data_IF_102969903071
#
_entry.id   IF_102969903071
#
_cell.length_a   1.000
_cell.length_b   1.000
_cell.length_c   1.000
_cell.angle_alpha   90.00
_cell.angle_beta   90.00
_cell.angle_gamma   90.00
#
_symmetry.space_group_name_H-M   'P 1'
#
loop_
_entity.id
_entity.type
_entity.pdbx_description
1 polymer ?
#
# COMPACT_ATOMS: atom_id res chain seq x y z
N UNK A 1 21.56 -12.79 -1.34
CA UNK A 1 19.89 -13.72 -0.33
C UNK A 1 19.30 -14.40 -1.84
N UNK A 2 18.30 -15.95 -1.52
CA UNK A 2 17.99 -16.43 -2.57
C UNK A 2 16.69 -15.60 -3.02
N UNK A 3 15.88 -16.48 -3.61
CA UNK A 3 14.89 -15.91 -4.79
C UNK A 3 13.48 -15.89 -3.62
N UNK A 4 13.23 -16.57 -2.89
CA UNK A 4 11.73 -16.81 -1.90
C UNK A 4 11.77 -15.84 -0.77
N UNK A 5 12.71 -15.35 -0.07
CA UNK A 5 12.45 -13.66 1.05
C UNK A 5 12.16 -12.40 -0.58
N UNK A 6 13.60 -12.76 -1.28
CA UNK A 6 13.57 -11.33 -2.13
C UNK A 6 12.24 -11.10 -3.09
N UNK A 7 11.21 -11.65 -3.49
CA UNK A 7 9.99 -11.70 -3.85
C UNK A 7 8.76 -11.02 -2.72
N UNK A 8 8.66 -12.32 -1.52
CA UNK A 8 7.54 -11.68 -0.77
C UNK A 8 8.07 -10.40 0.04
N UNK A 9 9.42 -9.63 -0.11
CA UNK A 9 10.13 -8.82 0.79
C UNK A 9 9.85 -7.41 -0.46
N UNK A 10 9.66 -7.87 -1.58
CA UNK A 10 9.87 -6.82 -2.50
C UNK A 10 8.01 -6.69 -2.46
N UNK A 11 7.40 -7.21 -2.26
CA UNK A 11 5.80 -7.23 -2.24
C UNK A 11 5.50 -6.18 -0.53
N UNK A 12 5.97 -6.82 0.37
CA UNK A 12 5.63 -6.78 1.86
C UNK A 12 5.84 -5.18 1.25
N UNK A 13 7.35 -4.55 0.68
CA UNK A 13 7.62 -3.27 0.63
C UNK A 13 6.75 -2.68 0.21
N UNK A 14 5.79 -2.51 -0.59
CA UNK A 14 4.86 -2.09 -1.10
C UNK A 14 3.53 -2.23 -0.58
N UNK A 15 3.12 -3.11 -0.56
CA UNK A 15 1.60 -3.83 0.29
C UNK A 15 2.16 -3.55 1.80
N UNK A 16 1.72 -2.32 2.66
CA UNK A 16 2.25 -2.05 3.55
C UNK A 16 0.41 -1.30 4.09
N UNK A 17 0.76 -0.73 5.42
CA UNK A 17 -0.84 0.02 5.55
C UNK A 17 -1.42 0.75 4.70
N UNK A 18 -0.59 1.70 4.00
CA UNK A 18 -0.89 2.63 2.97
C UNK A 18 -1.92 1.75 1.84
N UNK A 19 -1.75 0.69 1.51
CA UNK A 19 -2.47 -0.14 0.83
C UNK A 19 -3.95 -1.10 1.35
N UNK A 20 -3.78 -1.25 3.13
CA UNK A 20 -4.63 -1.62 3.49
C UNK A 20 -5.93 -0.49 3.84
N UNK A 21 -5.10 0.75 4.20
CA UNK A 21 -6.13 1.78 4.26
C UNK A 21 -6.58 2.26 3.26
N UNK A 22 -5.70 2.86 2.25
CA UNK A 22 -6.22 3.54 1.22
C UNK A 22 -6.18 2.81 -0.32
N UNK A 23 -5.94 1.81 -0.48
CA UNK A 23 -6.20 0.83 -1.81
C UNK A 23 -7.56 0.49 -1.48
N UNK A 24 -7.45 0.06 0.01
CA UNK A 24 -9.22 -0.29 -0.20
C UNK A 24 -10.01 0.58 0.22
N UNK A 25 -9.78 1.71 0.77
CA UNK A 25 -10.42 2.86 1.23
C UNK A 25 -10.69 3.60 0.05
N UNK A 26 -9.98 3.43 -1.29
CA UNK A 26 -10.19 4.08 -2.82
C UNK A 26 -11.49 3.04 -3.30
N UNK A 27 -10.99 1.40 -2.93
CA UNK A 27 -11.60 0.47 -3.44
C UNK A 27 -13.02 0.97 -3.16
N UNK A 28 -13.36 0.69 -1.94
CA UNK A 28 -14.71 0.95 -1.21
C UNK A 28 -15.56 2.30 -1.62
N UNK A 29 -14.89 3.52 -2.14
CA UNK A 29 -15.02 4.73 -2.73
C UNK A 29 -15.68 4.40 -4.68
N UNK A 30 -14.76 3.94 -4.46
CA UNK A 30 -14.22 4.02 -6.43
C UNK A 30 -14.98 3.13 -6.80
N UNK A 31 -14.59 1.73 -6.31
CA UNK A 31 -14.29 0.65 -7.28
C UNK A 31 -13.48 0.02 -7.45
N UNK A 32 -13.33 -0.96 -8.82
CA UNK A 32 -12.50 -1.91 -9.05
C UNK A 32 -11.23 -1.20 -9.97
N UNK A 33 -11.51 -0.07 -10.64
CA UNK A 33 -10.17 0.37 -11.13
C UNK A 33 -9.36 0.97 -9.89
N UNK A 34 -9.00 0.87 -9.33
CA UNK A 34 -7.46 1.00 -8.71
C UNK A 34 -7.01 -0.07 -8.40
N UNK A 35 -7.09 -1.98 -9.05
CA UNK A 35 -7.19 -2.50 -9.29
C UNK A 35 -6.24 -2.25 -10.34
N UNK A 36 -6.28 -1.90 -11.62
CA UNK A 36 -5.34 -0.99 -12.60
C UNK A 36 -4.15 -0.74 -12.15
N UNK A 37 -4.08 -0.14 -10.88
CA UNK A 37 -3.32 0.54 -10.45
C UNK A 37 -1.81 -0.30 -10.04
N UNK A 38 -2.48 -1.26 -9.37
CA UNK A 38 -2.06 -2.65 -8.83
C UNK A 38 -1.54 -3.69 -10.29
N UNK A 39 -1.97 -4.00 -11.13
CA UNK A 39 -1.27 -4.50 -12.50
C UNK A 39 -0.85 -3.80 -13.15
N UNK A 40 -1.16 -2.75 -13.32
CA UNK A 40 0.08 -1.94 -14.33
C UNK A 40 1.47 -2.25 -14.07
N UNK A 41 1.85 -2.18 -12.11
CA UNK A 41 2.74 -2.45 -11.72
C UNK A 41 3.66 -4.31 -12.03
N UNK A 42 2.63 -4.93 -12.20
CA UNK A 42 3.25 -6.02 -12.64
C UNK A 42 4.17 -6.20 -13.36
N UNK A 43 3.77 -5.62 -14.95
CA UNK A 43 4.63 -6.22 -15.85
C UNK A 43 5.94 -4.87 -15.69
N UNK A 44 5.94 -3.87 -14.66
CA UNK A 44 7.25 -2.91 -14.25
C UNK A 44 8.29 -3.63 -13.04
N UNK A 45 7.64 -4.64 -12.76
CA UNK A 45 8.03 -5.61 -11.67
C UNK A 45 9.51 -6.79 -12.54
N UNK A 46 8.86 -6.99 -13.41
CA UNK A 46 9.46 -8.00 -14.19
C UNK A 46 10.15 -6.70 -15.14
N UNK A 47 10.30 -5.38 -16.08
CA UNK A 47 11.18 -5.02 -16.01
C UNK A 47 12.13 -4.84 -15.49
N UNK A 48 12.34 -4.15 -13.86
CA UNK A 48 13.01 -4.16 -12.88
C UNK A 48 13.95 -5.70 -12.95
N UNK A 49 13.74 -6.74 -12.71
CA UNK A 49 14.23 -7.60 -12.88
C UNK A 49 15.09 -7.98 -13.76
N UNK A 50 14.59 -8.20 -14.89
CA UNK A 50 15.50 -8.37 -16.18
C UNK A 50 16.02 -7.07 -17.26
N UNK A 51 15.73 -5.72 -17.00
CA UNK A 51 16.54 -4.62 -17.57
C UNK A 51 17.46 -3.87 -16.46
N UNK A 52 16.73 -3.39 -15.87
CA UNK A 52 17.69 -2.38 -14.85
C UNK A 52 18.40 -2.91 -13.85
N UNK A 53 18.19 -4.19 -12.73
CA UNK A 53 18.77 -4.70 -12.26
C UNK A 53 20.19 -5.49 -12.50
N UNK A 54 20.23 -5.82 -14.09
CA UNK A 54 21.51 -6.05 -14.78
C UNK A 54 22.32 -4.91 -15.17
N UNK A 55 21.66 -3.72 -15.10
CA UNK A 55 22.53 -2.29 -15.41
C UNK A 55 23.10 -1.87 -14.24
N UNK A 56 22.33 -1.66 -12.89
CA UNK A 56 23.01 -1.58 -11.70
C UNK A 56 24.00 -2.57 -10.70
N UNK A 57 23.95 -3.70 -11.50
CA UNK A 57 24.96 -4.79 -10.58
C UNK A 57 26.22 -4.39 -11.46
N UNK A 58 26.16 -4.14 -13.10
CA UNK A 58 26.92 -4.13 -13.98
C UNK A 58 28.10 -2.49 -13.52
N UNK A 59 26.86 -1.52 -13.10
CA UNK A 59 27.86 -0.25 -12.80
C UNK A 59 28.32 -0.74 -11.38
N UNK A 60 28.10 -1.53 -10.49
CA UNK A 60 28.56 -1.78 -9.06
C UNK A 60 28.20 -0.43 -8.18
N UNK A 61 26.88 0.00 -8.27
CA UNK A 61 26.40 0.83 -7.41
C UNK A 61 25.58 -0.01 -6.67
N UNK A 62 26.08 1.30 -5.25
CA UNK A 62 24.58 0.73 -3.70
C UNK A 62 23.55 1.86 -4.57
N UNK A 63 23.58 2.87 -4.67
CA UNK A 63 22.58 4.06 -4.42
C UNK A 63 22.28 4.44 -6.09
N UNK A 64 20.73 4.95 -6.26
CA UNK A 64 20.31 5.11 -7.87
C UNK A 64 21.11 6.54 -8.11
N UNK A 65 21.08 7.42 -6.95
CA UNK A 65 21.28 9.10 -7.32
C UNK A 65 23.53 8.60 -7.83
N UNK A 66 24.13 7.65 -6.95
CA UNK A 66 25.25 6.86 -7.34
C UNK A 66 25.27 6.68 -9.37
N UNK A 67 24.07 5.89 -9.21
CA UNK A 67 24.59 5.24 -11.21
C UNK A 67 24.29 6.54 -11.85
N UNK A 68 23.39 7.78 -11.45
CA UNK A 68 23.40 9.12 -12.61
C UNK A 68 24.44 9.21 -11.96
N UNK A 69 25.56 9.93 -11.19
CA UNK A 69 26.88 10.06 -11.13
C UNK A 69 28.04 9.75 -11.92
N UNK A 70 27.56 8.16 -12.40
CA UNK A 70 28.38 7.24 -13.30
C UNK A 70 28.23 7.42 -14.38
N UNK A 71 26.81 7.70 -14.71
CA UNK A 71 26.08 7.73 -15.85
C UNK A 71 26.36 9.64 -16.64
N UNK A 72 25.86 10.76 -15.86
CA UNK A 72 25.67 11.97 -16.32
C UNK A 72 26.99 12.91 -15.64
N UNK A 73 28.07 12.54 -14.84
CA UNK A 73 29.24 12.65 -14.31
C UNK A 73 28.53 14.07 -13.43
N UNK A 74 29.35 14.35 -12.02
CA UNK A 74 29.28 15.49 -11.34
C UNK A 74 28.39 15.12 -10.03
N UNK A 75 29.20 14.94 -9.12
CA UNK A 75 28.68 15.44 -7.77
C UNK A 75 27.85 15.72 -7.13
N UNK A 76 27.46 17.01 -8.21
CA UNK A 76 26.33 17.59 -7.82
C UNK A 76 24.92 16.95 -8.10
N UNK A 77 24.59 16.15 -9.12
CA UNK A 77 23.58 15.71 -9.33
C UNK A 77 23.39 14.69 -8.42
N UNK A 78 24.16 13.99 -7.76
CA UNK A 78 24.14 12.92 -6.62
C UNK A 78 23.90 13.25 -5.50
N UNK A 79 23.99 14.72 -4.80
CA UNK A 79 23.47 15.26 -4.08
C UNK A 79 22.42 15.65 -4.02
N UNK A 80 22.02 16.56 -5.31
CA UNK A 80 20.78 16.91 -5.65
C UNK A 80 19.40 16.05 -4.86
N UNK A 81 19.95 14.69 -5.53
CA UNK A 81 18.66 13.99 -5.66
C UNK A 81 19.09 13.10 -4.26
N UNK A 82 20.14 12.67 -3.63
CA UNK A 82 19.81 12.15 -2.72
C UNK A 82 19.31 13.12 -1.72
N UNK A 83 19.28 14.60 -1.09
CA UNK A 83 18.48 15.17 -0.69
C UNK A 83 17.02 15.07 -0.76
N UNK A 84 16.72 15.38 -2.12
CA UNK A 84 15.54 15.03 -2.98
C UNK A 84 14.57 14.10 -2.25
N UNK A 85 15.25 13.08 -2.52
CA UNK A 85 14.94 11.41 -2.10
C UNK A 85 14.45 11.23 -0.45
N UNK A 86 15.70 12.14 0.25
CA UNK A 86 15.48 12.15 1.65
C UNK A 86 13.97 13.33 2.18
N UNK A 87 14.02 14.13 1.54
CA UNK A 87 13.02 15.12 1.96
C UNK A 87 11.52 14.42 1.33
N UNK A 88 11.81 13.96 0.35
CA UNK A 88 10.34 12.95 -0.40
C UNK A 88 9.89 11.62 0.65
N UNK A 89 11.01 10.96 1.12
CA UNK A 89 10.37 9.71 2.11
C UNK A 89 10.11 10.60 3.14
N UNK A 90 10.30 11.81 4.15
CA UNK A 90 10.18 12.16 5.05
C UNK A 90 8.62 12.52 4.70
N UNK A 91 8.13 13.50 3.94
CA UNK A 91 7.17 14.33 3.50
C UNK A 91 6.06 13.27 3.05
N UNK A 92 6.10 11.95 2.16
CA UNK A 92 5.27 11.48 1.62
C UNK A 92 5.04 9.87 2.19
N UNK A 93 6.04 9.65 1.91
CA UNK A 93 6.30 7.94 2.59
C UNK A 93 6.15 7.95 4.03
N UNK A 94 6.90 8.58 4.80
CA UNK A 94 6.57 8.07 6.31
C UNK A 94 5.56 8.60 6.97
N UNK A 95 4.78 9.89 6.62
CA UNK A 95 4.11 10.73 7.18
C UNK A 95 2.76 9.93 6.51
N UNK A 96 2.76 9.24 5.23
CA UNK A 96 1.69 7.99 4.98
C UNK A 96 1.26 6.94 5.44
N UNK A 97 2.58 6.54 5.87
CA UNK A 97 2.16 5.54 6.30
C UNK A 97 2.10 5.39 7.87
N UNK A 98 3.23 6.09 8.75
CA UNK A 98 2.44 6.82 10.18
C UNK A 98 1.03 7.02 10.59
N UNK A 99 0.56 7.63 9.50
CA UNK A 99 -0.98 8.27 9.52
C UNK A 99 -1.55 7.09 9.62
N UNK A 100 -0.99 6.25 8.11
CA UNK A 100 -2.47 4.88 8.21
C UNK A 100 -2.19 3.85 9.35
N UNK A 101 -1.49 4.09 9.71
CA UNK A 101 -0.62 2.92 11.07
C UNK A 101 -1.59 3.75 12.91
N UNK A 102 -1.28 4.97 12.73
CA UNK A 102 -2.28 5.41 13.47
C UNK A 102 -3.77 5.37 13.43
N UNK A 103 -4.27 5.43 12.33
CA UNK A 103 -5.79 4.73 12.17
C UNK A 103 -6.20 3.54 12.90
N UNK A 104 -4.87 2.78 12.34
CA UNK A 104 -5.22 1.16 12.90
C UNK A 104 -5.53 1.32 14.19
N UNK A 105 -4.20 1.75 14.88
CA UNK A 105 -3.85 1.47 16.58
C UNK A 105 -5.41 2.15 16.74
N UNK A 106 -5.61 3.18 16.52
CA UNK A 106 -6.62 3.54 17.26
C UNK A 106 -7.86 2.83 17.21
N UNK A 107 -8.27 2.48 15.93
CA UNK A 107 -9.42 1.98 15.77
C UNK A 107 -9.63 -0.03 16.46
N UNK A 108 -8.10 -0.83 16.37
CA UNK A 108 -7.66 -1.25 16.76
C UNK A 108 -7.60 -2.19 17.90
N UNK A 109 -7.28 -1.02 18.85
CA UNK A 109 -6.46 -0.96 20.26
C UNK A 109 -6.84 -0.02 21.17
N UNK A 110 -7.92 1.20 20.45
CA UNK A 110 -8.68 2.48 20.87
C UNK A 110 -7.17 3.15 21.60
N UNK A 111 -6.32 3.41 21.68
CA UNK A 111 -4.96 4.24 21.84
C UNK A 111 -5.29 5.60 21.40
N UNK A 112 -4.94 6.22 22.23
CA UNK A 112 -4.56 7.73 21.58
C UNK A 112 -3.31 7.69 20.62
N UNK A 113 -3.48 8.45 19.53
CA UNK A 113 -3.03 8.15 18.21
C UNK A 113 -1.28 8.70 18.48
N UNK A 114 -0.97 9.84 19.31
CA UNK A 114 0.72 10.16 19.44
C UNK A 114 1.25 8.92 20.51
N UNK A 115 0.47 8.26 21.33
CA UNK A 115 0.97 7.32 22.04
C UNK A 115 1.46 5.96 21.12
N UNK A 116 0.06 5.76 20.33
CA UNK A 116 0.17 4.76 19.05
C UNK A 116 1.76 4.81 18.26
N UNK A 117 1.31 6.20 17.99
CA UNK A 117 3.04 6.73 17.01
C UNK A 117 4.73 6.55 17.57
N UNK A 118 4.17 6.89 19.06
CA UNK A 118 5.51 6.53 19.47
C UNK A 118 6.04 4.84 20.12
N UNK A 119 4.79 4.21 20.04
CA UNK A 119 5.16 2.84 20.41
C UNK A 119 5.70 2.20 19.24
N UNK A 120 4.79 2.65 18.08
CA UNK A 120 5.38 2.08 16.59
C UNK A 120 6.67 2.54 16.32
N UNK A 121 7.23 4.13 16.25
CA UNK A 121 8.32 4.15 15.78
C UNK A 121 9.53 3.52 16.88
N UNK A 122 8.93 3.35 18.46
CA UNK A 122 9.96 2.80 19.46
C UNK A 122 10.50 1.96 19.17
N UNK A 123 10.04 0.70 18.71
CA UNK A 123 9.75 -0.65 17.97
C UNK A 123 10.29 -0.66 16.82
N UNK A 124 10.12 -0.10 16.17
CA UNK A 124 10.46 0.02 14.43
C UNK A 124 12.48 0.34 14.62
N UNK A 125 12.40 1.75 15.61
CA UNK A 125 13.93 1.86 15.82
C UNK A 125 14.42 0.82 16.33
N UNK A 126 13.92 0.13 16.87
CA UNK A 126 15.02 -0.59 17.94
C UNK A 126 15.44 -2.51 17.09
N UNK A 127 14.32 -2.73 15.92
CA UNK A 127 14.79 -3.75 15.34
C UNK A 127 15.60 -3.35 13.80
N UNK A 128 14.77 -1.67 13.67
CA UNK A 128 15.80 -1.45 12.49
C UNK A 128 17.43 -1.36 12.77
N UNK A 129 17.74 -0.91 14.17
CA UNK A 129 19.06 -0.74 14.53
C UNK A 129 19.76 -2.00 14.77
N UNK A 130 19.12 -2.71 15.49
CA UNK A 130 19.70 -4.51 15.56
C UNK A 130 19.66 -5.72 14.54
N UNK A 131 19.00 -5.29 13.30
CA UNK A 131 18.71 -6.58 12.44
C UNK A 131 19.27 -6.02 10.81
N UNK A 132 19.69 -4.84 10.82
CA UNK A 132 19.86 -4.47 9.49
C UNK A 132 18.99 -5.04 8.05
N UNK A 133 19.67 -4.93 7.19
CA UNK A 133 18.24 -4.97 5.71
C UNK A 133 18.37 -6.69 5.89
N UNK A 134 19.21 -7.58 5.86
CA UNK A 134 18.99 -9.24 6.13
C UNK A 134 17.45 -9.38 7.14
N UNK A 135 17.62 -9.09 8.32
CA UNK A 135 16.53 -9.16 9.08
C UNK A 135 15.41 -8.52 8.58
N UNK A 136 15.55 -8.01 7.86
CA UNK A 136 14.36 -7.08 7.57
C UNK A 136 13.40 -7.82 6.52
N UNK A 137 14.62 -8.33 5.33
CA UNK A 137 13.49 -9.05 4.59
C UNK A 137 13.26 -10.23 4.65
N UNK A 138 14.12 -10.96 5.92
CA UNK A 138 12.78 -12.59 6.64
C UNK A 138 11.70 -12.25 7.25
N UNK A 139 11.46 -11.30 7.96
CA UNK A 139 10.63 -10.44 8.70
C UNK A 139 9.32 -10.67 7.33
N UNK A 140 9.42 -9.48 6.57
CA UNK A 140 8.89 -9.28 5.36
C UNK A 140 7.94 -10.62 4.58
N UNK A 141 9.36 -11.31 4.78
CA UNK A 141 8.57 -12.65 4.12
C UNK A 141 7.85 -13.57 5.08
N UNK A 142 7.85 -13.45 6.16
CA UNK A 142 7.26 -14.22 7.09
C UNK A 142 5.80 -13.33 7.05
N UNK A 143 5.58 -12.04 7.42
CA UNK A 143 4.51 -11.43 7.51
C UNK A 143 4.04 -11.83 6.36
N UNK A 144 4.65 -11.61 5.13
CA UNK A 144 3.61 -11.86 3.64
C UNK A 144 3.00 -12.90 3.84
N UNK A 145 3.71 -13.95 4.10
CA UNK A 145 2.57 -15.14 4.31
C UNK A 145 1.52 -15.38 5.07
N UNK A 146 2.17 -14.37 6.40
CA UNK A 146 0.67 -14.97 7.15
C UNK A 146 0.18 -13.67 6.56
N UNK A 147 0.32 -12.43 6.20
CA UNK A 147 -0.94 -11.36 5.54
C UNK A 147 -1.86 -12.37 4.28
N UNK A 148 -1.25 -13.24 3.82
CA UNK A 148 -1.82 -13.40 2.24
C UNK A 148 -2.82 -14.52 2.79
N UNK A 149 -2.65 -15.38 3.80
CA UNK A 149 -3.37 -16.10 4.29
C UNK A 149 -4.81 -15.26 5.30
N UNK A 150 -4.15 -14.83 5.53
CA UNK A 150 -5.15 -13.72 6.44
C UNK A 150 -5.98 -13.29 6.04
N UNK A 151 -6.20 -12.54 4.79
CA UNK A 151 -6.55 -11.89 3.41
C UNK A 151 -7.68 -12.77 2.53
N UNK A 152 -6.92 -13.76 2.67
CA UNK A 152 -7.63 -15.15 1.93
C UNK A 152 -8.73 -14.92 2.61
N UNK A 153 -8.42 -15.51 4.49
CA UNK A 153 -9.42 -15.94 5.40
C UNK A 153 -10.65 -14.97 5.37
N UNK A 154 -10.58 -13.35 5.71
CA UNK A 154 -11.01 -12.24 5.29
C UNK A 154 -11.96 -12.67 4.23
N UNK A 155 -11.75 -12.19 3.23
CA UNK A 155 -12.29 -12.04 1.74
C UNK A 155 -13.15 -13.35 1.98
N UNK A 156 -12.89 -14.65 2.01
CA UNK A 156 -13.75 -15.66 2.07
C UNK A 156 -14.87 -15.51 3.05
N UNK A 157 -14.72 -14.65 4.27
CA UNK A 157 -16.17 -14.96 5.05
C UNK A 157 -16.34 -13.20 4.61
N UNK A 158 -15.93 -12.14 3.51
CA UNK A 158 -16.98 -11.08 3.53
C UNK A 158 -17.56 -11.62 2.30
N UNK A 159 -17.22 -12.41 1.61
CA UNK A 159 -18.18 -12.68 0.58
C UNK A 159 -19.27 -13.56 0.39
N UNK A 160 -19.33 -14.24 1.58
CA UNK A 160 -20.12 -15.60 2.59
C UNK A 160 -20.88 -14.29 2.71
N UNK A 161 -20.95 -13.37 3.65
CA UNK A 161 -22.00 -12.45 4.02
C UNK A 161 -22.76 -11.53 3.04
N UNK A 162 -21.96 -11.50 2.26
CA UNK A 162 -22.28 -10.37 0.86
C UNK A 162 -23.32 -11.48 0.21
N UNK A 163 -23.59 -12.76 0.05
CA UNK A 163 -23.78 -13.60 -0.27
C UNK A 163 -23.38 -14.15 -1.74
N UNK A 164 -21.94 -13.94 -1.63
CA UNK A 164 -20.94 -14.43 -3.02
C UNK A 164 -21.56 -12.95 -4.23
N UNK A 165 -20.95 -13.32 -5.46
CA UNK A 165 -19.87 -12.21 -6.30
C UNK A 165 -21.52 -11.31 -6.95
N UNK A 166 -22.53 -12.18 -7.61
CA UNK A 166 -23.37 -11.70 -8.29
C UNK A 166 -24.05 -10.75 -7.17
N UNK A 167 -24.34 -10.89 -5.92
CA UNK A 167 -25.10 -10.60 -4.95
C UNK A 167 -24.72 -9.07 -4.18
N UNK A 168 -22.62 -9.11 -4.95
CA UNK A 168 -21.80 -8.57 -4.27
C UNK A 168 -22.09 -7.25 -5.29
N UNK A 169 -22.15 -7.47 -6.61
CA UNK A 169 -22.37 -6.62 -7.55
C UNK A 169 -23.36 -5.17 -7.37
N UNK A 170 -24.54 -6.33 -7.08
CA UNK A 170 -26.03 -5.41 -6.96
C UNK A 170 -25.91 -5.07 -5.64
N UNK A 171 -25.78 -5.37 -4.76
CA UNK A 171 -25.38 -4.65 -3.25
C UNK A 171 -24.40 -3.57 -3.34
N UNK A 172 -23.71 -3.17 -3.99
CA UNK A 172 -22.22 -2.38 -3.77
C UNK A 172 -23.35 -1.50 -4.05
N UNK A 173 -23.81 -1.33 -5.57
CA UNK A 173 -24.26 -0.12 -6.13
C UNK A 173 -25.51 0.30 -5.66
N UNK A 174 -26.02 -0.29 -4.34
CA UNK A 174 -27.17 0.16 -3.38
C UNK A 174 -26.79 0.46 -2.30
N UNK A 175 -25.42 0.35 -1.79
CA UNK A 175 -24.83 0.86 -0.48
C UNK A 175 -24.79 2.47 -0.63
N UNK A 176 -25.68 3.12 -0.88
CA UNK A 176 -26.07 4.40 0.15
C UNK A 176 -26.44 4.73 1.34
N UNK A 177 -25.88 5.82 1.74
CA UNK A 177 -26.34 5.95 3.43
C UNK A 177 -27.71 6.89 3.69
N UNK A 178 -28.64 6.12 4.77
CA UNK A 178 -29.69 7.13 5.10
C UNK A 178 -29.74 8.42 5.29
N UNK A 179 -28.23 9.07 5.70
CA UNK A 179 -28.69 10.30 6.09
C UNK A 179 -27.65 11.05 5.00
N UNK A 180 -28.46 11.56 4.27
CA UNK A 180 -27.22 12.96 3.26
C UNK A 180 -28.04 13.75 2.89
N UNK A 181 -28.79 14.50 4.07
CA UNK A 181 -28.99 15.35 4.47
C UNK A 181 -28.80 16.49 6.32
N UNK A 182 -28.60 17.45 6.38
CA UNK A 182 -28.89 17.79 7.94
C UNK A 182 -29.18 18.93 7.86
N UNK A 183 -30.02 19.43 8.62
CA UNK A 183 -30.27 20.72 8.20
C UNK A 183 -30.20 21.89 6.65
N UNK A 184 -29.16 22.35 6.63
CA UNK A 184 -29.04 23.54 5.78
C UNK A 184 -28.41 22.97 4.75
N UNK A 185 -27.41 21.60 4.84
CA UNK A 185 -26.81 21.26 4.04
C UNK A 185 -26.99 19.88 3.95
N UNK A 186 -26.90 19.29 2.66
CA UNK A 186 -27.56 18.39 1.58
C UNK A 186 -25.96 17.80 0.51
N UNK A 187 -25.66 16.74 1.09
CA UNK A 187 -24.71 16.42 0.08
C UNK A 187 -25.35 16.23 -0.87
N UNK A 188 -23.69 16.23 -2.44
CA UNK A 188 -24.05 16.25 -4.23
C UNK A 188 -24.47 14.74 -4.12
N UNK A 189 -25.26 14.70 -4.60
CA UNK A 189 -25.69 12.92 -5.25
C UNK A 189 -24.08 11.96 -5.41
N UNK A 190 -23.39 12.93 -6.38
CA UNK A 190 -21.88 12.05 -6.49
C UNK A 190 -21.15 11.55 -5.27
N UNK A 191 -21.04 12.11 -4.34
CA UNK A 191 -20.56 12.28 -2.83
C UNK A 191 -20.84 10.52 -2.46
N UNK A 192 -22.01 10.33 -2.42
CA UNK A 192 -22.79 9.02 -2.04
C UNK A 192 -23.10 7.85 -2.81
N UNK A 193 -23.33 8.17 -3.66
CA UNK A 193 -23.64 7.08 -4.44
C UNK A 193 -22.35 6.51 -5.47
N UNK A 194 -22.15 5.12 -5.24
CA UNK A 194 -21.39 4.51 -6.36
C UNK A 194 -21.44 5.29 -7.60
N UNK A 195 -20.25 4.84 -8.34
CA UNK A 195 -20.66 5.27 -10.03
C UNK A 195 -20.69 4.22 -10.68
N UNK A 196 -21.61 4.16 -11.53
CA UNK A 196 -22.30 3.48 -12.72
C UNK A 196 -20.68 2.50 -12.56
N UNK A 197 -19.62 3.29 -13.59
CA UNK A 197 -18.50 2.65 -13.69
C UNK A 197 -17.70 2.04 -12.61
N UNK A 198 -18.09 1.82 -11.97
CA UNK A 198 -17.21 0.98 -10.27
C UNK A 198 -16.81 -0.37 -10.62
N UNK A 199 -17.38 -0.92 -11.26
CA UNK A 199 -17.34 -2.40 -12.54
C UNK A 199 -16.00 -2.39 -13.62
N UNK A 200 -15.51 -1.17 -13.51
CA UNK A 200 -14.79 -1.49 -14.68
C UNK A 200 -13.96 -0.68 -14.41
N UNK A 201 -12.65 -1.25 -14.95
CA UNK A 201 -11.19 -0.99 -14.99
C UNK A 201 -10.64 0.04 -16.00
N UNK A 202 -11.10 0.29 -17.43
CA UNK A 202 -11.22 1.05 -18.17
C UNK A 202 -11.95 1.96 -18.16
N UNK A 203 -12.08 3.49 -17.51
CA UNK A 203 -12.83 4.08 -17.29
C UNK A 203 -12.87 5.28 -18.42
N UNK A 204 -13.97 5.92 -18.52
CA UNK A 204 -13.80 6.93 -19.60
C UNK A 204 -12.60 7.97 -19.48
N UNK A 205 -12.21 8.21 -20.71
CA UNK A 205 -11.02 8.79 -20.80
C UNK A 205 -10.93 10.31 -20.45
N UNK A 206 -11.96 10.99 -20.32
CA UNK A 206 -12.28 12.27 -20.07
C UNK A 206 -12.87 12.80 -18.20
N UNK A 207 -14.01 11.78 -17.95
CA UNK A 207 -14.91 11.73 -17.55
C UNK A 207 -14.36 10.94 -15.72
N UNK A 208 -13.27 9.88 -15.73
CA UNK A 208 -13.28 9.09 -15.21
C UNK A 208 -12.24 9.81 -14.41
N UNK A 209 -12.44 9.58 -12.90
CA UNK A 209 -11.40 9.82 -12.18
C UNK A 209 -9.67 9.12 -12.37
N UNK A 210 -10.04 8.10 -13.09
CA UNK A 210 -8.84 6.77 -13.11
C UNK A 210 -9.21 6.72 -14.71
N UNK A 211 -8.60 7.74 -15.53
CA UNK A 211 -9.44 7.92 -17.07
C UNK A 211 -8.08 6.51 -17.66
N UNK A 212 -8.83 5.80 -18.38
CA UNK A 212 -8.17 4.26 -18.83
C UNK A 212 -6.62 5.43 -19.79
N UNK A 213 -6.40 5.96 -20.51
CA UNK A 213 -5.12 6.59 -20.91
C UNK A 213 -4.02 6.70 -19.82
N UNK A 214 -4.43 7.53 -18.95
CA UNK A 214 -4.14 7.56 -17.59
C UNK A 214 -3.92 6.61 -17.00
N UNK A 215 -4.67 5.57 -16.42
CA UNK A 215 -4.16 4.33 -16.59
C UNK A 215 -2.87 3.08 -17.05
N UNK A 216 -2.98 3.40 -17.79
CA UNK A 216 -2.09 2.95 -19.10
C UNK A 216 -0.96 3.91 -19.08
N UNK A 217 -0.56 5.01 -19.23
CA UNK A 217 0.12 5.60 -20.16
C UNK A 217 0.91 6.40 -18.60
N UNK A 218 0.15 7.14 -18.02
CA UNK A 218 0.38 7.59 -16.91
C UNK A 218 0.78 7.09 -15.67
N UNK A 219 0.02 6.32 -15.30
CA UNK A 219 0.30 5.16 -14.27
C UNK A 219 2.24 4.18 -14.47
N UNK A 220 2.27 4.38 -16.05
CA UNK A 220 3.15 3.02 -16.36
C UNK A 220 4.63 4.22 -16.12
N UNK A 221 4.48 5.34 -16.02
CA UNK A 221 5.93 6.60 -15.53
C UNK A 221 5.38 6.25 -14.22
N UNK A 222 4.81 6.55 -13.55
CA UNK A 222 4.61 6.14 -11.77
C UNK A 222 5.44 4.93 -11.44
N UNK A 223 4.85 4.04 -11.71
CA UNK A 223 5.49 2.40 -11.31
C UNK A 223 6.84 2.16 -12.17
N UNK A 224 6.92 3.01 -13.57
CA UNK A 224 8.57 2.99 -13.41
C UNK A 224 9.16 3.25 -12.57
N UNK A 225 9.41 4.79 -12.49
CA UNK A 225 10.13 5.43 -10.76
C UNK A 225 10.08 4.86 -9.75
N UNK A 226 9.04 4.29 -9.44
CA UNK A 226 8.25 3.20 -8.60
C UNK A 226 9.56 2.08 -7.92
N UNK A 227 9.14 1.11 -8.89
CA UNK A 227 10.16 -0.09 -9.32
C UNK A 227 11.09 -0.34 -9.63
N UNK A 228 11.44 0.68 -10.45
CA UNK A 228 13.16 0.37 -11.25
C UNK A 228 13.96 1.67 -10.78
N UNK A 229 13.47 2.79 -10.09
CA UNK A 229 14.31 3.82 -9.49
C UNK A 229 14.36 4.03 -8.07
N UNK A 230 13.30 3.25 -7.01
CA UNK A 230 13.05 4.18 -5.70
C UNK A 230 14.12 2.96 -5.10
N UNK A 231 15.44 3.42 -4.23
CA UNK A 231 16.07 2.62 -3.51
C UNK A 231 15.58 1.49 -2.99
N UNK A 232 13.90 1.84 -2.04
CA UNK A 232 13.57 0.51 -1.38
C UNK A 232 13.65 -0.27 -1.93
N UNK A 233 13.04 -0.76 -3.33
CA UNK A 233 13.24 -1.79 -4.09
C UNK A 233 14.05 -2.37 -4.73
N UNK A 234 15.04 -1.34 -5.01
CA UNK A 234 16.00 -1.83 -6.15
C UNK A 234 17.15 -2.11 -5.33
N UNK A 235 17.63 -1.73 -3.79
CA UNK A 235 18.53 -2.23 -3.00
C UNK A 235 18.37 -3.52 -2.48
N UNK A 236 17.10 -4.19 -2.17
CA UNK A 236 16.92 -5.50 -2.26
C UNK A 236 16.50 -6.82 -3.26
N UNK A 237 16.63 -5.92 -4.58
CA UNK A 237 17.10 -7.18 -5.63
C UNK A 237 18.27 -7.13 -5.56
N UNK A 238 19.23 -5.97 -5.58
CA UNK A 238 20.74 -5.41 -5.27
C UNK A 238 21.24 -6.75 -4.27
N UNK A 239 20.65 -7.03 -3.42
CA UNK A 239 20.98 -8.04 -2.24
C UNK A 239 20.91 -9.56 -2.92
N UNK A 240 20.22 -9.71 -3.47
CA UNK A 240 20.54 -10.99 -3.87
C UNK A 240 21.68 -11.92 -4.32
N UNK A 241 21.90 -13.21 -4.53
CA UNK A 241 23.29 -14.01 -4.42
C UNK A 241 23.76 -13.84 -5.84
N UNK A 242 22.69 -14.02 -6.80
CA UNK A 242 23.16 -14.27 -8.39
C UNK A 242 21.76 -13.41 -9.11
N UNK A 243 21.60 -13.49 -10.09
CA UNK A 243 20.81 -12.89 -11.45
C UNK A 243 19.85 -13.56 -11.34
N UNK A 244 19.45 -15.15 -11.51
CA UNK A 244 18.70 -15.82 -11.55
C UNK A 244 17.54 -15.45 -10.46
N UNK A 245 18.08 -15.23 -9.32
CA UNK A 245 17.60 -14.88 -7.60
C UNK A 245 16.86 -13.89 -7.97
N UNK A 246 17.72 -12.72 -8.09
CA UNK A 246 16.89 -11.23 -9.10
C UNK A 246 15.62 -11.76 -9.87
N UNK A 247 15.90 -12.40 -10.99
CA UNK A 247 14.72 -12.79 -12.00
C UNK A 247 13.77 -13.25 -11.34
N UNK A 248 14.11 -14.63 -10.43
CA UNK A 248 12.91 -15.17 -9.39
C UNK A 248 12.04 -14.46 -8.66
N UNK A 249 12.96 -13.68 -8.32
CA UNK A 249 12.39 -12.92 -6.95
C UNK A 249 11.27 -12.03 -7.73
N UNK A 250 11.67 -11.19 -8.78
CA UNK A 250 11.19 -10.18 -9.20
C UNK A 250 9.65 -10.80 -9.88
N UNK A 251 9.87 -11.82 -10.85
CA UNK A 251 8.74 -12.89 -11.40
C UNK A 251 7.84 -13.58 -9.82
N UNK A 252 8.30 -13.88 -8.72
CA UNK A 252 7.28 -13.62 -7.16
C UNK A 252 6.46 -12.57 -6.98
N UNK A 253 6.98 -12.03 -7.50
CA UNK A 253 6.61 -10.51 -6.69
C UNK A 253 5.48 -9.95 -7.39
N UNK A 254 5.39 -9.97 -9.03
CA UNK A 254 4.98 -10.16 -9.84
C UNK A 254 3.53 -11.00 -9.76
N UNK A 255 3.90 -12.33 -9.75
CA UNK A 255 2.39 -12.85 -9.38
C UNK A 255 2.04 -12.49 -7.91
N UNK A 256 2.01 -11.92 -7.10
CA UNK A 256 1.83 -11.57 -5.73
C UNK A 256 1.27 -10.25 -5.85
N UNK A 257 1.58 -9.27 -6.81
CA UNK A 257 0.91 -8.31 -7.07
C UNK A 257 -0.30 -8.43 -7.93
N UNK A 258 -0.82 -9.41 -8.37
CA UNK A 258 -2.08 -10.06 -8.69
C UNK A 258 -3.29 -9.95 -7.58
N UNK A 259 -2.86 -10.15 -6.43
CA UNK A 259 -3.46 -10.66 -5.42
C UNK A 259 -4.49 -9.36 -4.64
N UNK A 260 -4.06 -8.32 -4.21
CA UNK A 260 -4.11 -7.13 -3.46
C UNK A 260 -5.54 -6.53 -4.27
N UNK A 261 -5.94 -6.32 -6.02
CA UNK A 261 -7.25 -6.45 -6.36
C UNK A 261 -8.64 -7.45 -5.58
N UNK A 262 -8.04 -8.15 -5.48
CA UNK A 262 -8.92 -9.52 -4.49
C UNK A 262 -9.36 -9.66 -3.21
N UNK A 263 -7.57 -9.67 -2.72
CA UNK A 263 -7.59 -9.43 -1.53
C UNK A 263 -7.48 -7.99 -0.48
N UNK A 264 -7.82 -6.91 -0.92
CA UNK A 264 -7.99 -5.51 -0.58
C UNK A 264 -8.66 -5.06 -0.95
N UNK A 265 -9.14 -4.95 -2.32
CA UNK A 265 -9.95 -3.69 -3.03
C UNK A 265 -11.43 -4.27 -3.08
N UNK A 266 -11.31 -5.82 -3.11
CA UNK A 266 -13.14 -6.07 -3.25
C UNK A 266 -13.22 -6.77 -1.76
N UNK A 267 -12.66 -6.62 -0.64
CA UNK A 267 -12.88 -6.64 0.26
C UNK A 267 -13.15 -5.31 1.51
N UNK A 268 -12.51 -3.95 0.42
CA UNK A 268 -12.94 -2.64 0.53
C UNK A 268 -14.08 -2.35 0.17
N UNK A 269 -14.76 -2.56 -0.83
CA UNK A 269 -15.98 -2.80 -1.34
C UNK A 269 -16.71 -3.24 -0.44
N UNK A 270 -17.10 -4.73 -0.23
CA UNK A 270 -17.72 -5.46 0.20
C UNK A 270 -18.05 -5.13 2.24
N UNK A 271 -16.63 -4.48 2.26
CA UNK A 271 -16.94 -3.53 3.60
C UNK A 271 -18.46 -2.04 3.65
N UNK A 272 -18.15 -1.48 2.64
CA UNK A 272 -19.43 -0.67 2.37
C UNK A 272 -20.46 -1.17 2.08
N UNK A 273 -20.81 -2.24 1.68
CA UNK A 273 -22.16 -2.86 1.61
C UNK A 273 -22.86 -3.14 2.97
N UNK A 274 -21.59 -4.12 3.93
CA UNK A 274 -21.61 -4.07 5.22
C UNK A 274 -22.06 -2.74 6.45
N UNK A 275 -21.35 -1.79 6.00
CA UNK A 275 -21.12 -1.22 7.02
C UNK A 275 -21.36 0.11 6.16
N UNK A 276 -22.80 0.62 5.43
CA UNK A 276 -22.57 1.09 4.53
C UNK A 276 -22.67 2.81 5.46
N UNK A 277 -23.58 3.09 6.73
CA UNK A 277 -23.86 4.31 7.29
C UNK A 277 -22.33 4.87 7.93
N UNK A 278 -21.43 3.90 7.98
CA UNK A 278 -19.97 4.17 8.83
C UNK A 278 -18.84 4.86 7.62
N UNK A 279 -19.32 3.82 6.08
CA UNK A 279 -17.85 4.24 5.33
C UNK A 279 -18.70 4.84 4.61
N UNK A 280 -20.01 4.88 4.33
CA UNK A 280 -20.05 5.94 2.55
C UNK A 280 -20.87 7.11 3.61
N UNK A 281 -20.39 7.51 4.68
CA UNK A 281 -20.89 8.80 5.68
C UNK A 281 -20.07 10.32 4.29
N UNK A 282 -21.30 11.07 4.53
CA UNK A 282 -21.33 12.22 3.97
C UNK A 282 -21.35 13.11 4.62
N UNK A 283 -21.94 13.51 6.13
CA UNK A 283 -22.07 14.43 6.24
C UNK A 283 -20.97 14.67 7.66
N UNK A 284 -20.50 15.88 7.66
CA UNK A 284 -19.51 15.98 8.28
C UNK A 284 -19.38 15.30 9.65
N UNK A 285 -20.44 15.81 10.64
CA UNK A 285 -20.72 15.47 11.89
C UNK A 285 -20.58 13.72 12.33
N UNK A 286 -21.26 12.98 11.32
CA UNK A 286 -21.09 11.46 11.50
C UNK A 286 -20.10 10.97 10.80
N UNK A 287 -19.49 11.66 10.16
CA UNK A 287 -17.91 10.91 9.62
C UNK A 287 -17.05 11.59 10.66
N UNK A 288 -17.20 12.75 11.39
CA UNK A 288 -16.52 13.18 12.53
C UNK A 288 -16.86 12.04 13.61
N UNK A 289 -17.94 11.63 13.93
CA UNK A 289 -18.46 10.71 15.10
C UNK A 289 -17.74 9.09 14.87
N UNK A 290 -18.04 8.56 13.06
CA UNK A 290 -17.29 7.38 12.98
C UNK A 290 -15.51 7.25 12.72
N UNK A 291 -15.32 8.47 11.92
CA UNK A 291 -13.50 8.23 11.65
C UNK A 291 -12.66 9.08 12.49
N UNK A 292 -13.49 10.22 13.49
CA UNK A 292 -12.65 11.43 13.57
C UNK A 292 -12.46 12.35 12.45
N UNK A 293 -12.76 12.19 11.43
CA UNK A 293 -12.69 13.51 10.15
C UNK A 293 -13.62 13.19 9.45
N UNK A 294 -14.05 14.86 8.96
CA UNK A 294 -15.05 15.43 8.80
C UNK A 294 -15.33 15.44 7.31
N UNK A 295 -13.91 15.03 6.32
CA UNK A 295 -13.86 14.51 4.94
C UNK A 295 -14.38 12.89 4.28
N UNK A 296 -14.55 12.09 5.16
CA UNK A 296 -14.66 10.55 4.87
C UNK A 296 -14.37 9.56 5.36
N UNK A 297 -14.66 8.50 5.52
CA UNK A 297 -14.72 7.49 6.33
C UNK A 297 -13.92 6.50 5.36
N UNK A 298 -13.66 6.18 4.39
CA UNK A 298 -13.38 5.13 3.26
C UNK A 298 -12.78 4.48 3.71
N UNK A 299 -11.29 5.02 4.28
CA UNK A 299 -10.25 4.71 4.82
C UNK A 299 -10.38 3.61 5.44
N UNK A 300 -11.34 3.69 6.76
CA UNK A 300 -11.34 2.88 7.92
C UNK A 300 -12.15 1.68 7.30
N UNK A 301 -12.46 1.32 5.89
CA UNK A 301 -13.13 0.02 5.45
C UNK A 301 -12.59 -1.30 5.57
N UNK A 302 -11.04 -1.30 5.63
CA UNK A 302 -10.54 -2.89 5.57
C UNK A 302 -10.72 -2.90 7.33
N UNK A 303 -10.13 -2.21 8.11
CA UNK A 303 -9.92 -2.09 9.27
C UNK A 303 -11.22 -2.42 10.05
N UNK A 304 -12.38 -1.77 9.64
CA UNK A 304 -13.94 -2.13 10.25
C UNK A 304 -14.09 -3.29 9.38
N UNK A 305 -14.10 -4.26 8.62
CA UNK A 305 -14.18 -5.04 8.03
C UNK A 305 -12.83 -6.29 8.86
N UNK A 306 -12.07 -5.94 9.09
CA UNK A 306 -11.23 -7.38 10.15
C UNK A 306 -12.06 -6.87 11.11
N UNK A 307 -12.36 -5.73 12.54
CA UNK A 307 -12.85 -6.00 13.25
C UNK A 307 -14.17 -6.56 13.95
N UNK A 308 -14.98 -5.88 12.75
CA UNK A 308 -16.37 -6.65 13.07
C UNK A 308 -17.21 -7.47 12.57
N UNK A 309 -16.33 -8.04 11.76
CA UNK A 309 -16.56 -9.71 10.73
C UNK A 309 -15.94 -10.86 11.19
N UNK A 310 -14.71 -10.79 11.65
CA UNK A 310 -12.96 -11.92 11.93
C UNK A 310 -13.67 -12.65 13.23
N UNK A 311 -13.97 -13.47 13.27
CA UNK A 311 -13.83 -14.76 14.62
C UNK A 311 -12.82 -13.86 15.87
N UNK A 312 -13.01 -14.00 16.91
CA UNK A 312 -12.10 -13.99 17.66
C UNK A 312 -10.57 -14.94 17.77
N UNK A 313 -9.32 -14.46 18.37
CA UNK A 313 -8.27 -15.16 17.40
C UNK A 313 -8.11 -14.76 15.62
N UNK A 314 -8.70 -15.05 15.10
CA UNK A 314 -8.65 -14.85 13.92
C UNK A 314 -8.45 -13.18 13.51
N UNK A 315 -9.11 -12.12 13.99
CA UNK A 315 -9.09 -10.96 14.61
C UNK A 315 -7.98 -10.61 15.19
N UNK A 316 -7.55 -11.44 15.90
CA UNK A 316 -6.03 -10.72 16.94
C UNK A 316 -4.73 -10.97 15.78
N UNK A 317 -4.97 -12.16 15.08
CA UNK A 317 -4.03 -12.11 14.23
C UNK A 317 -4.10 -11.54 13.14
N UNK A 318 -5.08 -11.10 12.50
CA UNK A 318 -4.74 -10.00 11.19
C UNK A 318 -4.89 -8.93 12.05
N UNK A 319 -4.65 -8.17 13.06
CA UNK A 319 -4.31 -6.83 13.73
C UNK A 319 -2.68 -6.64 14.47
N UNK A 320 -2.36 -7.97 14.04
CA UNK A 320 -0.65 -7.99 14.42
C UNK A 320 0.13 -8.30 13.26
N UNK A 321 -0.26 -9.20 12.05
CA UNK A 321 0.04 -8.62 10.79
C UNK A 321 -0.05 -7.61 10.05
N UNK A 322 -0.98 -6.51 10.38
CA UNK A 322 -1.02 -5.55 9.95
C UNK A 322 -0.36 -4.38 10.61
N UNK A 323 -0.31 -4.47 11.94
CA UNK A 323 1.14 -4.05 12.70
C UNK A 323 2.25 -4.21 12.43
N UNK A 324 2.64 -5.67 11.99
CA UNK A 324 3.64 -5.99 10.87
C UNK A 324 4.42 -5.30 9.74
N UNK A 325 3.40 -5.24 9.14
CA UNK A 325 3.57 -4.65 7.79
C UNK A 325 3.39 -2.88 8.08
N UNK A 326 3.15 -2.31 9.00
CA UNK A 326 3.31 -0.82 9.35
C UNK A 326 4.94 -1.19 9.98
N UNK A 327 5.44 -1.67 10.88
CA UNK A 327 7.00 -1.50 10.83
C UNK A 327 7.23 -1.98 9.64
N UNK A 328 7.36 -3.02 8.97
CA UNK A 328 8.10 -3.57 7.85
C UNK A 328 8.29 -2.21 6.82
N UNK A 329 7.80 -1.72 6.37
CA UNK A 329 7.41 -0.35 5.19
C UNK A 329 8.14 0.54 5.67
N UNK A 330 8.03 0.76 6.95
CA UNK A 330 8.79 1.70 7.49
C UNK A 330 10.63 1.96 7.87
N UNK A 331 10.85 0.42 8.20
CA UNK A 331 12.43 -0.36 8.23
C UNK A 331 12.74 0.04 7.02
N UNK A 332 11.79 -0.01 6.01
CA UNK A 332 12.59 -0.09 4.66
C UNK A 332 12.84 1.46 4.37
N UNK A 333 11.99 2.20 4.61
CA UNK A 333 12.32 3.03 4.22
C UNK A 333 13.59 3.98 4.93
N UNK A 334 13.28 3.42 6.28
CA UNK A 334 14.65 4.21 7.20
C UNK A 334 15.97 3.67 6.91
N UNK A 335 16.11 1.76 6.57
CA UNK A 335 17.38 1.83 5.74
C UNK A 335 17.76 1.98 4.37
N UNK A 336 16.26 2.61 3.58
CA UNK A 336 17.62 3.29 2.29
C UNK A 336 17.35 4.75 2.69
N UNK A 337 17.01 5.34 3.45
CA UNK A 337 17.36 6.85 4.14
C UNK A 337 18.47 6.69 4.85
N UNK A 338 19.06 5.69 5.69
CA UNK A 338 20.36 5.88 5.64
C UNK A 338 21.65 5.28 5.01
N UNK A 339 20.87 4.54 3.89
CA UNK A 339 21.97 4.23 3.00
C UNK A 339 22.02 5.28 1.67
N UNK A 340 21.14 6.33 1.78
CA UNK A 340 21.26 7.07 0.76
C UNK A 340 22.18 8.25 1.54
N UNK A 341 22.39 8.43 3.01
CA UNK A 341 22.61 9.78 3.46
C UNK A 341 24.01 9.52 3.76
N UNK A 342 24.33 8.11 4.19
CA UNK A 342 25.60 7.41 4.40
C UNK A 342 26.61 7.53 3.17
N UNK A 343 25.98 6.77 2.41
CA UNK A 343 26.68 6.09 0.90
C UNK A 343 26.69 7.91 0.04
N UNK A 344 26.07 8.77 -0.24
CA UNK A 344 26.32 9.55 -1.44
C UNK A 344 25.95 11.10 -0.63
N UNK A 345 26.02 11.36 0.72
CA UNK A 345 25.97 12.61 1.74
C UNK A 345 27.49 13.02 2.45
N UNK A 346 27.54 11.93 3.48
CA UNK A 346 28.13 11.53 4.19
C UNK A 346 30.03 11.09 3.68
N UNK A 347 29.86 10.36 2.57
CA UNK A 347 31.41 9.98 2.20
C UNK A 347 31.34 11.20 1.13
#
# INVERSE_FOLDING_TARGET
MVWWPIGPSLFASNIGSGHFVGLAGTGAAAGIAMGGFEWNALVLVVVLGWIFVPIYIKAGVVTMPEYLRKRFGGKRIQIYLSVLSLLLYIFTKISADIFSGAIFINLALGLDIYLAIFILLAITALYTITGGLAAVIYTDTLQTAIMLVGSFILTGFAFNEVGGYEAFMDKYMKAIPTKVSNGNFTAKEECYTPRADSFHIFRDPITGDMPWPGLIFGLAILALWYWCTDQVIVQRCLSAKNMSHVKAGCTLCGYLKLLPMFLMVMPGMISRILYTEKIACVLPEECQKYCGTPVGCTNIAYPTLVVELMPNGLRGLMLSVMMASLMSSLTSIFNSASTLFTMDIYT
#
